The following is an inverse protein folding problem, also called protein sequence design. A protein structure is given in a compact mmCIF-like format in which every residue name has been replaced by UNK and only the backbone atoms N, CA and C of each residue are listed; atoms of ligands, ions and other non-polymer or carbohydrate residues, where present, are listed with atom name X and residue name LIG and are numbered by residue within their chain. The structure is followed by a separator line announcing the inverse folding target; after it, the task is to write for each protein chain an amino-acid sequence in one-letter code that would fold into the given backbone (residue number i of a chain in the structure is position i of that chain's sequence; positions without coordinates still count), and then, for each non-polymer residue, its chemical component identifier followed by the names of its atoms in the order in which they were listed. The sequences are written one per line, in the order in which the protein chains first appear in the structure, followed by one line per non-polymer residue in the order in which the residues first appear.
data_IF_048326638078
#
_entry.id   IF_048326638078
#
_cell.length_a   1.000
_cell.length_b   1.000
_cell.length_c   1.000
_cell.angle_alpha   90.00
_cell.angle_beta   90.00
_cell.angle_gamma   90.00
#
_symmetry.space_group_name_H-M   'P 1'
#
loop_
_entity.id
_entity.type
_entity.pdbx_description
1 polymer ?
#
# COMPACT_ATOMS: atom_id res chain seq x y z
N UNK A 1 -58.27 43.22 30.21
CA UNK A 1 -58.44 41.91 31.37
C UNK A 1 -57.15 40.77 30.88
N UNK A 2 -56.20 41.03 31.08
CA UNK A 2 -55.88 39.85 31.92
C UNK A 2 -55.35 38.61 31.66
N UNK A 3 -54.63 37.91 32.12
CA UNK A 3 -53.43 37.98 32.61
C UNK A 3 -52.52 36.81 32.04
N UNK A 4 -50.93 36.98 31.40
CA UNK A 4 -49.86 37.39 32.78
C UNK A 4 -49.71 36.28 33.33
N UNK A 5 -48.95 35.18 33.07
CA UNK A 5 -48.07 34.40 33.97
C UNK A 5 -46.52 34.09 33.58
N UNK A 6 -45.67 35.11 34.33
CA UNK A 6 -44.84 34.42 34.19
C UNK A 6 -43.94 33.43 35.18
N UNK A 7 -43.21 32.53 34.87
CA UNK A 7 -41.94 32.51 36.23
C UNK A 7 -41.07 30.98 35.89
N UNK A 8 -39.94 30.37 36.27
CA UNK A 8 -38.73 31.43 36.93
C UNK A 8 -37.60 31.36 36.20
N UNK A 9 -36.69 32.12 36.40
CA UNK A 9 -35.09 31.84 36.44
C UNK A 9 -34.43 30.35 37.29
N UNK A 10 -33.60 30.06 37.38
CA UNK A 10 -32.48 29.14 37.89
C UNK A 10 -31.10 29.75 37.84
N UNK A 11 -30.89 30.17 38.88
CA UNK A 11 -29.74 30.67 38.94
C UNK A 11 -28.70 29.71 39.89
N UNK A 12 -27.55 29.48 40.61
CA UNK A 12 -26.66 28.67 41.09
C UNK A 12 -25.86 27.66 40.31
N UNK A 13 -24.44 27.39 40.20
CA UNK A 13 -23.74 27.52 41.35
C UNK A 13 -22.58 27.37 40.98
N UNK A 14 -21.17 28.16 41.69
CA UNK A 14 -19.89 27.97 40.97
C UNK A 14 -18.93 26.74 41.23
N UNK A 15 -18.29 26.49 40.64
CA UNK A 15 -16.99 25.66 40.51
C UNK A 15 -16.03 26.28 39.79
N UNK A 16 -15.06 27.16 39.59
CA UNK A 16 -13.60 27.53 39.66
C UNK A 16 -12.74 26.90 40.13
N UNK A 17 -12.75 25.81 39.68
CA UNK A 17 -11.61 25.76 41.03
C UNK A 17 -9.86 25.75 40.59
N UNK A 18 -9.45 26.88 40.94
CA UNK A 18 -8.16 27.52 41.21
C UNK A 18 -6.83 26.82 40.90
N UNK A 19 -6.59 25.58 39.93
CA UNK A 19 -5.34 24.94 39.83
C UNK A 19 -4.21 25.61 40.46
N UNK A 20 -3.58 25.80 41.50
CA UNK A 20 -2.64 26.32 42.09
C UNK A 20 -1.15 25.54 41.30
N UNK A 21 -0.36 26.34 40.33
CA UNK A 21 0.89 25.57 39.65
C UNK A 21 1.78 26.27 41.16
N UNK A 22 2.37 25.73 41.84
CA UNK A 22 3.38 25.54 42.41
C UNK A 22 5.14 25.91 41.78
N UNK A 23 5.44 26.94 41.48
CA UNK A 23 6.48 27.38 40.77
C UNK A 23 7.64 26.51 41.51
N UNK A 24 8.22 25.71 41.26
CA UNK A 24 9.69 24.99 41.63
C UNK A 24 10.83 26.20 40.75
N UNK A 25 11.87 26.66 42.19
CA UNK A 25 12.84 27.31 41.35
C UNK A 25 13.88 26.66 41.80
N UNK A 26 15.02 26.55 41.09
CA UNK A 26 16.48 25.96 41.00
C UNK A 26 16.97 24.89 40.21
N UNK A 27 17.84 25.08 39.04
CA UNK A 27 18.54 24.31 38.96
C UNK A 27 19.64 25.15 37.94
N UNK A 28 20.32 25.60 38.34
CA UNK A 28 21.57 26.15 37.39
C UNK A 28 22.69 24.95 36.60
N UNK A 29 23.25 25.51 35.79
CA UNK A 29 24.30 24.70 35.58
C UNK A 29 25.87 25.18 35.74
N UNK A 30 26.39 24.53 36.55
CA UNK A 30 27.93 25.00 36.96
C UNK A 30 28.61 24.40 35.69
N UNK A 31 29.61 25.18 35.17
CA UNK A 31 30.68 25.13 34.27
C UNK A 31 31.67 23.99 34.45
N UNK A 32 32.54 23.69 34.03
CA UNK A 32 34.04 23.21 33.95
C UNK A 32 33.53 21.39 33.93
N UNK A 33 34.42 21.36 32.66
CA UNK A 33 35.54 19.82 32.83
C UNK A 33 36.36 20.27 31.32
N UNK A 34 37.06 20.71 31.49
CA UNK A 34 38.58 20.22 31.59
C UNK A 34 38.61 19.37 30.41
N UNK A 35 39.57 20.13 29.15
CA UNK A 35 40.65 19.64 28.49
C UNK A 35 41.04 18.04 28.15
N UNK A 36 40.84 17.71 27.10
CA UNK A 36 41.70 16.10 26.80
C UNK A 36 42.24 16.51 24.96
N UNK A 37 43.17 17.10 24.90
CA UNK A 37 43.96 17.07 23.52
C UNK A 37 44.43 15.01 23.67
N UNK A 38 43.46 14.33 22.41
CA UNK A 38 44.23 13.15 22.28
C UNK A 38 44.81 13.54 20.65
N UNK A 39 46.18 13.48 19.98
CA UNK A 39 46.49 13.44 19.31
C UNK A 39 45.96 12.45 17.99
N UNK A 40 45.68 13.01 17.01
CA UNK A 40 45.58 11.66 16.08
C UNK A 40 46.16 11.82 14.56
N UNK A 41 47.44 11.29 14.69
CA UNK A 41 48.02 11.08 13.39
C UNK A 41 47.52 11.07 11.96
N UNK A 42 48.37 11.54 10.78
CA UNK A 42 47.38 11.63 9.62
C UNK A 42 48.10 10.04 8.84
N UNK A 43 47.17 9.34 8.48
CA UNK A 43 47.36 8.22 7.74
C UNK A 43 46.83 8.31 6.41
N UNK A 44 47.18 9.20 5.53
CA UNK A 44 47.69 8.31 3.82
C UNK A 44 46.47 8.35 2.77
N UNK A 45 46.01 9.10 2.01
CA UNK A 45 45.56 9.48 0.50
C UNK A 45 45.85 7.90 0.27
N UNK A 46 45.20 6.70 -0.15
CA UNK A 46 45.26 6.02 -1.67
C UNK A 46 44.18 6.02 -2.48
N UNK A 47 44.34 6.95 -3.83
CA UNK A 47 43.68 6.55 -5.08
C UNK A 47 42.46 6.16 -4.81
N UNK A 48 41.38 6.89 -5.69
CA UNK A 48 40.30 6.57 -6.45
C UNK A 48 41.10 5.86 -7.44
N UNK A 49 40.31 4.78 -7.61
CA UNK A 49 40.46 4.04 -9.01
C UNK A 49 39.39 4.39 -10.08
N UNK A 50 39.70 4.81 -11.37
CA UNK A 50 38.92 4.78 -12.52
C UNK A 50 37.82 4.19 -12.46
N UNK A 51 36.22 4.26 -12.31
CA UNK A 51 35.27 4.48 -12.85
C UNK A 51 34.92 3.93 -14.30
N UNK A 52 35.04 2.48 -14.74
CA UNK A 52 34.61 2.23 -16.17
C UNK A 52 33.35 2.99 -16.41
N UNK A 53 33.42 3.96 -17.36
CA UNK A 53 32.72 4.40 -18.11
C UNK A 53 31.97 3.50 -19.13
N UNK A 54 31.22 3.08 -18.86
CA UNK A 54 30.48 1.80 -20.04
C UNK A 54 29.93 2.48 -21.11
N UNK A 55 30.21 2.50 -22.33
CA UNK A 55 29.71 3.44 -23.25
C UNK A 55 28.28 3.20 -23.73
N UNK A 56 27.63 4.12 -23.70
CA UNK A 56 25.97 4.41 -24.20
C UNK A 56 26.04 3.45 -25.67
N UNK A 57 25.86 2.47 -26.11
CA UNK A 57 24.92 2.07 -27.28
C UNK A 57 23.64 2.14 -27.22
N UNK A 58 23.46 3.11 -27.83
CA UNK A 58 22.11 3.82 -28.11
C UNK A 58 21.33 2.01 -28.81
N UNK A 59 20.28 1.93 -27.84
CA UNK A 59 19.47 0.97 -28.28
C UNK A 59 18.05 1.94 -27.62
N UNK A 60 17.28 2.15 -28.91
CA UNK A 60 16.04 3.15 -28.45
C UNK A 60 15.09 2.09 -27.78
N UNK A 61 15.43 1.42 -27.23
CA UNK A 61 13.85 0.51 -26.37
C UNK A 61 13.26 1.26 -25.19
N UNK A 62 12.29 2.10 -25.73
CA UNK A 62 11.69 3.00 -24.57
C UNK A 62 10.98 1.93 -23.74
N UNK A 63 11.38 2.69 -22.56
CA UNK A 63 11.10 1.88 -21.00
C UNK A 63 9.63 1.56 -21.07
N UNK A 64 9.13 0.36 -20.62
CA UNK A 64 7.96 -0.38 -20.72
C UNK A 64 6.78 0.07 -20.33
N UNK A 65 5.95 0.48 -20.45
CA UNK A 65 4.33 1.31 -19.73
C UNK A 65 4.42 0.79 -18.60
N UNK A 66 4.39 1.19 -17.43
CA UNK A 66 4.15 0.78 -16.21
C UNK A 66 2.28 -0.15 -16.24
N UNK A 67 2.03 0.25 -17.06
CA UNK A 67 0.54 -0.23 -17.76
C UNK A 67 0.02 -1.51 -18.17
N UNK A 68 1.56 -2.09 -18.91
CA UNK A 68 1.21 -3.14 -19.60
C UNK A 68 0.70 -4.57 -19.40
N UNK A 69 1.02 -4.37 -18.12
CA UNK A 69 0.64 -4.92 -16.80
C UNK A 69 -1.14 -5.67 -17.13
N UNK A 70 -1.73 -4.11 -16.71
CA UNK A 70 -2.84 -4.22 -16.42
C UNK A 70 -3.84 -4.08 -18.02
N UNK A 71 -3.07 -3.59 -19.26
CA UNK A 71 -3.94 -3.59 -20.12
C UNK A 71 -3.55 -5.05 -20.48
N UNK A 72 -2.65 -6.19 -20.33
CA UNK A 72 -2.87 -7.24 -20.76
C UNK A 72 -4.14 -7.87 -20.43
N UNK A 73 -4.24 -7.71 -18.53
CA UNK A 73 -5.27 -8.68 -17.76
C UNK A 73 -6.52 -8.16 -18.82
N UNK A 74 -6.92 -6.26 -19.20
CA UNK A 74 -7.97 -6.07 -19.68
C UNK A 74 -8.72 -6.69 -21.01
N UNK A 75 -7.03 -6.82 -21.73
CA UNK A 75 -7.24 -7.48 -23.10
C UNK A 75 -7.79 -9.13 -22.82
N UNK A 76 -7.22 -9.67 -21.82
CA UNK A 76 -7.88 -11.15 -22.06
C UNK A 76 -9.33 -11.60 -21.55
N UNK A 77 -9.26 -10.99 -20.47
CA UNK A 77 -10.52 -10.87 -19.94
C UNK A 77 -11.59 -10.32 -21.34
N UNK A 78 -11.48 -9.47 -21.87
CA UNK A 78 -12.21 -9.59 -22.86
C UNK A 78 -12.19 -10.21 -24.03
N UNK A 79 -11.26 -10.61 -24.57
CA UNK A 79 -11.25 -11.85 -25.42
C UNK A 79 -11.55 -13.12 -25.17
N UNK A 80 -11.67 -13.57 -23.20
CA UNK A 80 -12.47 -14.98 -22.78
C UNK A 80 -13.65 -14.61 -22.39
N UNK A 81 -14.42 -13.46 -22.47
CA UNK A 81 -16.01 -13.12 -21.95
C UNK A 81 -16.15 -13.33 -20.57
N UNK A 82 -14.84 -13.67 -19.56
CA UNK A 82 -14.93 -14.13 -18.17
C UNK A 82 -14.13 -13.43 -17.55
N UNK A 83 -14.28 -13.93 -16.25
CA UNK A 83 -13.00 -13.00 -15.17
C UNK A 83 -12.21 -13.96 -15.28
N UNK A 84 -10.87 -13.21 -15.52
CA UNK A 84 -9.70 -14.59 -15.20
C UNK A 84 -9.09 -15.21 -14.33
N UNK A 85 -8.64 -15.99 -14.19
CA UNK A 85 -8.68 -17.45 -13.23
C UNK A 85 -6.61 -17.51 -12.99
N UNK A 86 -6.64 -18.12 -12.23
CA UNK A 86 -5.28 -18.11 -11.70
C UNK A 86 -4.68 -18.90 -12.55
N UNK A 87 -3.60 -18.79 -13.46
CA UNK A 87 -3.38 -20.03 -14.65
C UNK A 87 -3.86 -19.62 -15.74
N UNK A 88 -4.78 -18.33 -15.70
CA UNK A 88 -4.85 -17.78 -17.67
C UNK A 88 -4.19 -17.15 -18.23
N UNK A 89 -3.21 -16.45 -17.38
CA UNK A 89 -1.66 -15.51 -17.35
C UNK A 89 -0.45 -16.32 -16.53
N UNK A 90 0.20 -16.84 -16.97
CA UNK A 90 1.41 -17.33 -16.28
C UNK A 90 2.53 -16.98 -16.69
N UNK A 91 3.25 -16.69 -16.08
CA UNK A 91 4.73 -15.70 -15.46
C UNK A 91 6.25 -16.64 -15.45
N UNK A 92 7.07 -16.88 -16.26
CA UNK A 92 8.10 -17.76 -15.73
C UNK A 92 9.30 -16.74 -15.73
N UNK A 93 10.21 -16.86 -14.85
CA UNK A 93 11.14 -15.68 -14.27
C UNK A 93 11.98 -16.59 -14.13
N UNK A 94 13.40 -16.44 -15.18
CA UNK A 94 14.90 -17.06 -15.24
C UNK A 94 15.58 -15.80 -14.86
N UNK A 95 16.63 -16.73 -14.95
CA UNK A 95 18.09 -15.84 -14.28
C UNK A 95 19.02 -15.83 -15.41
N UNK A 96 19.14 -15.10 -16.25
CA UNK A 96 20.62 -15.06 -17.19
C UNK A 96 21.73 -14.17 -17.22
N UNK A 97 22.64 -14.83 -17.79
CA UNK A 97 24.28 -13.73 -17.54
C UNK A 97 23.55 -12.39 -17.82
N UNK A 98 23.28 -11.53 -16.61
CA UNK A 98 23.24 -9.90 -16.47
C UNK A 98 21.71 -9.29 -16.75
N UNK A 99 21.35 -10.17 -16.12
CA UNK A 99 19.98 -9.87 -15.53
C UNK A 99 18.36 -11.07 -15.52
N UNK A 100 17.63 -10.94 -15.42
CA UNK A 100 15.98 -11.52 -14.81
C UNK A 100 15.29 -11.19 -16.33
N UNK A 101 14.98 -12.19 -16.72
CA UNK A 101 14.48 -12.76 -18.44
C UNK A 101 12.98 -13.39 -17.66
N UNK A 102 11.65 -13.18 -18.22
CA UNK A 102 10.72 -12.89 -17.89
C UNK A 102 9.97 -13.88 -19.07
N UNK A 103 9.53 -15.00 -19.21
CA UNK A 103 8.58 -15.75 -20.36
C UNK A 103 6.72 -15.61 -19.75
N UNK A 104 5.94 -15.33 -20.78
CA UNK A 104 5.00 -15.11 -20.50
C UNK A 104 3.93 -16.35 -21.21
N UNK A 105 2.93 -16.54 -20.93
CA UNK A 105 1.98 -17.86 -21.27
C UNK A 105 0.90 -17.65 -21.55
N UNK A 106 -0.14 -17.49 -22.37
CA UNK A 106 -2.06 -17.24 -22.04
C UNK A 106 -2.21 -18.44 -22.04
N UNK A 107 -2.68 -19.56 -21.82
CA UNK A 107 -3.02 -20.85 -21.99
C UNK A 107 -4.29 -21.04 -22.36
N UNK A 108 -5.05 -20.19 -21.76
CA UNK A 108 -6.46 -20.14 -21.83
C UNK A 108 -7.05 -19.62 -22.84
N UNK A 109 -5.99 -18.81 -23.80
CA UNK A 109 -6.42 -17.52 -25.17
C UNK A 109 -6.69 -19.21 -26.10
N UNK A 110 -7.83 -18.57 -26.66
CA UNK A 110 -7.99 -19.89 -27.96
C UNK A 110 -7.36 -19.40 -29.35
N UNK A 111 -7.40 -20.61 -30.13
CA UNK A 111 -6.53 -20.47 -30.91
C UNK A 111 -4.98 -20.90 -31.09
N UNK A 112 -4.40 -20.35 -31.83
CA UNK A 112 -2.93 -20.50 -32.06
C UNK A 112 -1.87 -19.27 -30.46
N UNK A 113 -2.93 -18.39 -30.10
CA UNK A 113 -2.81 -17.42 -29.26
C UNK A 113 -2.20 -18.40 -27.53
N UNK A 114 -3.13 -19.38 -27.35
CA UNK A 114 -2.65 -19.89 -26.18
C UNK A 114 -1.68 -20.92 -26.16
N UNK A 115 -0.90 -21.02 -27.41
CA UNK A 115 -0.06 -22.28 -27.37
C UNK A 115 1.42 -21.25 -27.59
N UNK A 116 1.31 -19.95 -28.08
CA UNK A 116 2.29 -18.62 -27.82
C UNK A 116 3.12 -18.16 -26.64
N UNK A 117 4.38 -18.74 -26.30
CA UNK A 117 4.84 -17.83 -25.22
C UNK A 117 5.80 -16.31 -25.84
N UNK A 118 5.61 -15.64 -25.36
CA UNK A 118 6.44 -14.24 -24.92
C UNK A 118 7.63 -14.30 -24.08
N UNK A 119 9.23 -14.44 -24.43
CA UNK A 119 10.23 -13.91 -24.06
C UNK A 119 10.74 -12.56 -23.81
N UNK A 120 10.97 -12.07 -22.80
CA UNK A 120 10.77 -10.72 -22.13
C UNK A 120 12.95 -10.89 -23.16
N UNK A 121 13.38 -9.49 -23.13
CA UNK A 121 15.15 -9.23 -22.97
C UNK A 121 15.49 -9.64 -22.16
N UNK A 122 16.43 -9.67 -21.55
CA UNK A 122 17.72 -9.64 -20.25
C UNK A 122 17.17 -8.39 -19.92
N UNK A 123 16.72 -7.95 -18.89
CA UNK A 123 16.46 -6.73 -17.68
C UNK A 123 16.90 -6.94 -16.26
N UNK A 124 17.27 -5.34 -16.17
CA UNK A 124 18.05 -5.28 -14.17
C UNK A 124 17.42 -6.12 -13.47
N UNK A 125 16.18 -6.09 -13.78
CA UNK A 125 14.88 -6.34 -12.18
C UNK A 125 13.13 -7.41 -12.86
N UNK A 126 13.17 -8.25 -12.13
CA UNK A 126 11.89 -8.91 -12.43
C UNK A 126 10.49 -8.55 -12.67
N UNK A 127 10.48 -7.15 -12.10
CA UNK A 127 9.37 -6.90 -12.73
C UNK A 127 9.56 -5.95 -13.77
N UNK A 128 11.05 -5.61 -14.61
CA UNK A 128 11.28 -4.68 -15.67
C UNK A 128 11.05 -5.54 -16.79
N UNK A 129 11.10 -7.18 -16.28
CA UNK A 129 10.91 -8.23 -16.96
C UNK A 129 9.49 -9.40 -17.56
N UNK A 130 8.86 -9.07 -16.54
CA UNK A 130 7.43 -8.98 -16.57
C UNK A 130 7.08 -8.29 -17.34
N UNK A 131 7.08 -6.65 -17.55
CA UNK A 131 6.36 -5.77 -17.90
C UNK A 131 6.94 -5.56 -19.22
N UNK A 132 7.92 -6.04 -19.98
CA UNK A 132 8.43 -6.18 -21.34
C UNK A 132 8.25 -7.14 -22.03
N UNK A 133 7.79 -8.79 -21.36
CA UNK A 133 7.33 -9.77 -21.45
C UNK A 133 5.60 -9.70 -21.87
N UNK A 134 4.98 -8.56 -21.09
CA UNK A 134 3.68 -8.11 -21.29
C UNK A 134 3.53 -7.44 -22.03
N UNK A 135 3.75 -6.27 -22.69
CA UNK A 135 4.34 -5.81 -23.81
C UNK A 135 4.79 -6.10 -25.26
N UNK A 136 5.28 -7.17 -25.08
CA UNK A 136 5.33 -8.03 -26.22
C UNK A 136 3.92 -8.76 -26.86
N UNK A 137 3.22 -9.36 -25.78
CA UNK A 137 2.40 -10.15 -26.01
C UNK A 137 1.22 -9.84 -26.54
N UNK A 138 0.94 -7.89 -25.81
CA UNK A 138 0.16 -6.79 -26.66
C UNK A 138 0.52 -6.87 -27.32
N UNK A 139 1.62 -6.50 -28.16
CA UNK A 139 1.71 -6.27 -29.58
C UNK A 139 1.37 -7.12 -30.64
N UNK A 140 1.72 -8.51 -29.94
CA UNK A 140 1.70 -9.44 -30.79
C UNK A 140 -0.10 -9.68 -31.16
N UNK A 141 -0.53 -9.88 -29.76
CA UNK A 141 -2.27 -10.07 -29.76
C UNK A 141 -2.97 -8.77 -30.54
N UNK A 142 -2.31 -7.41 -30.67
CA UNK A 142 -2.99 -6.80 -31.46
C UNK A 142 -2.82 -6.62 -32.63
N UNK A 143 -1.53 -7.59 -33.56
CA UNK A 143 -1.32 -8.25 -34.73
C UNK A 143 -1.98 -9.28 -35.51
N UNK A 144 -3.08 -10.15 -34.35
CA UNK A 144 -3.75 -11.11 -34.61
C UNK A 144 -4.80 -10.45 -35.04
N UNK A 145 -5.47 -10.57 -36.59
CA UNK A 145 -6.62 -9.92 -36.91
C UNK A 145 -8.19 -10.32 -35.57
N UNK A 146 -8.29 -11.38 -35.33
CA UNK A 146 -9.22 -12.14 -34.84
C UNK A 146 -9.67 -11.40 -33.04
N UNK A 147 -8.25 -11.06 -32.76
CA UNK A 147 -7.90 -10.72 -30.97
C UNK A 147 -7.80 -9.20 -31.38
N UNK A 148 -7.16 -8.42 -32.26
CA UNK A 148 -7.43 -6.95 -32.90
C UNK A 148 -8.82 -6.20 -31.95
N UNK A 149 -9.56 -6.61 -32.36
CA UNK A 149 -10.67 -5.95 -31.74
C UNK A 149 -11.19 -6.15 -30.75
N UNK A 150 -10.72 -7.32 -29.97
CA UNK A 150 -10.80 -7.77 -28.73
C UNK A 150 -9.97 -6.32 -27.84
N UNK A 151 -8.31 -6.09 -28.09
CA UNK A 151 -7.22 -5.23 -27.88
C UNK A 151 -7.24 -4.09 -28.03
N UNK A 152 -8.27 -4.01 -29.35
CA UNK A 152 -8.16 -2.43 -29.77
C UNK A 152 -8.64 -1.68 -28.34
N UNK A 153 -7.74 0.10 -28.54
CA UNK A 153 -7.67 0.48 -27.36
C UNK A 153 -8.60 0.80 -26.60
N UNK A 154 -8.72 0.29 -25.43
CA UNK A 154 -9.64 1.27 -24.28
C UNK A 154 -9.51 2.38 -24.17
N UNK A 155 -8.97 3.55 -25.17
CA UNK A 155 -9.04 4.79 -25.53
C UNK A 155 -9.73 5.64 -25.71
N UNK A 156 -11.20 4.79 -26.01
CA UNK A 156 -12.25 5.91 -26.84
C UNK A 156 -13.69 5.28 -25.47
N UNK A 157 -13.60 5.01 -24.64
CA UNK A 157 -15.20 4.59 -23.75
C UNK A 157 -14.85 4.72 -22.28
N UNK A 158 -14.09 5.70 -21.89
CA UNK A 158 -14.50 6.20 -20.55
C UNK A 158 -15.02 7.79 -20.37
N UNK A 159 -16.04 7.56 -21.87
CA UNK A 159 -17.63 8.72 -21.75
C UNK A 159 -18.09 8.24 -20.50
N UNK A 160 -18.06 8.34 -19.73
CA UNK A 160 -19.65 8.45 -18.71
C UNK A 160 -20.87 8.62 -19.81
N UNK A 161 -21.63 7.74 -20.08
CA UNK A 161 -23.18 8.41 -20.85
C UNK A 161 -23.76 8.93 -19.11
N UNK A 162 -24.09 10.34 -19.19
CA UNK A 162 -25.15 11.27 -18.48
C UNK A 162 -26.13 10.26 -18.68
N UNK A 163 -27.18 9.24 -18.04
CA UNK A 163 -28.32 8.97 -17.32
C UNK A 163 -29.33 10.15 -18.40
N UNK A 164 -29.80 9.67 -19.32
CA UNK A 164 -30.98 10.22 -19.99
C UNK A 164 -32.06 9.77 -19.51
N UNK A 165 -33.16 10.73 -19.06
CA UNK A 165 -33.92 10.84 -18.44
C UNK A 165 -34.73 11.65 -19.52
N UNK A 166 -35.90 10.98 -20.37
CA UNK A 166 -37.15 11.86 -20.63
C UNK A 166 -36.94 13.43 -21.36
N UNK A 167 -37.49 12.69 -22.77
CA UNK A 167 -39.12 13.59 -23.61
C UNK A 167 -38.19 14.86 -24.28
N UNK A 168 -38.49 15.06 -25.62
CA UNK A 168 -39.36 16.16 -26.62
C UNK A 168 -38.34 17.25 -26.83
N UNK A 169 -37.72 16.89 -27.83
CA UNK A 169 -37.62 18.14 -29.30
C UNK A 169 -38.62 19.57 -29.14
N UNK A 170 -37.69 20.86 -29.51
CA UNK A 170 -37.49 20.73 -30.43
C UNK A 170 -36.72 21.84 -30.82
N UNK A 171 -35.55 21.92 -31.86
CA UNK A 171 -35.29 23.09 -32.73
C UNK A 171 -34.14 23.74 -32.57
N UNK A 172 -33.17 23.26 -33.44
CA UNK A 172 -32.46 24.37 -34.39
C UNK A 172 -32.16 26.07 -33.87
N UNK A 173 -31.00 26.12 -33.73
CA UNK A 173 -30.02 27.28 -34.33
C UNK A 173 -28.67 27.19 -33.35
N UNK A 174 -27.88 27.46 -33.88
CA UNK A 174 -27.03 28.16 -35.18
C UNK A 174 -25.41 28.34 -34.57
N UNK A 175 -24.56 28.19 -35.31
CA UNK A 175 -23.13 28.30 -35.54
C UNK A 175 -22.32 28.90 -34.59
N UNK A 176 -21.45 28.40 -33.71
CA UNK A 176 -20.75 28.65 -32.77
C UNK A 176 -19.33 28.07 -32.08
N UNK A 177 -18.44 28.20 -32.68
CA UNK A 177 -17.22 27.84 -32.11
C UNK A 177 -17.28 26.95 -30.77
N UNK A 178 -16.83 25.51 -30.77
CA UNK A 178 -16.42 24.54 -29.60
C UNK A 178 -15.15 24.92 -29.03
N UNK A 179 -14.98 26.31 -28.76
CA UNK A 179 -13.48 26.12 -28.33
C UNK A 179 -12.69 25.06 -27.92
N UNK A 180 -11.67 24.64 -28.36
CA UNK A 180 -10.71 22.95 -28.16
C UNK A 180 -10.87 23.49 -26.38
N UNK A 181 -11.11 21.81 -25.59
CA UNK A 181 -11.11 21.74 -24.22
C UNK A 181 -9.23 21.89 -23.80
N UNK A 182 -8.87 22.71 -23.01
CA UNK A 182 -7.71 22.88 -23.09
C UNK A 182 -7.19 20.78 -22.14
N UNK A 183 -6.34 20.76 -22.97
CA UNK A 183 -6.20 19.36 -22.44
C UNK A 183 -5.14 19.47 -21.84
N UNK A 184 -5.09 18.92 -20.28
CA UNK A 184 -4.22 19.84 -19.22
C UNK A 184 -3.05 18.48 -19.12
N UNK A 185 -1.91 19.20 -20.06
CA UNK A 185 -1.22 18.18 -19.96
C UNK A 185 -0.29 18.03 -18.84
N UNK A 186 0.45 16.39 -18.93
CA UNK A 186 0.20 15.33 -17.55
C UNK A 186 1.37 15.93 -16.88
N UNK A 187 1.41 16.58 -15.80
CA UNK A 187 2.19 16.05 -14.81
C UNK A 187 0.87 15.19 -13.49
N UNK A 188 1.32 14.46 -12.76
CA UNK A 188 0.16 13.68 -12.22
C UNK A 188 -0.06 14.54 -10.91
N UNK A 189 -1.16 15.75 -11.28
CA UNK A 189 -1.79 16.63 -10.47
C UNK A 189 -2.26 15.70 -9.44
N UNK A 190 -1.49 15.25 -7.98
CA UNK A 190 -2.13 15.06 -6.92
C UNK A 190 -3.44 14.96 -6.30
N UNK A 191 -4.55 14.38 -6.72
CA UNK A 191 -5.64 14.64 -6.21
C UNK A 191 -5.98 15.08 -4.77
N UNK A 192 -6.08 16.64 -4.99
CA UNK A 192 -6.50 17.62 -3.82
C UNK A 192 -6.95 16.72 -2.66
N UNK A 193 -7.79 16.20 -2.66
CA UNK A 193 -8.68 15.08 -1.82
C UNK A 193 -7.91 13.46 -1.42
N UNK A 194 -7.29 13.31 -2.08
CA UNK A 194 -6.47 12.29 -1.78
C UNK A 194 -5.19 12.93 -0.85
N UNK A 195 -4.49 14.03 -1.13
CA UNK A 195 -3.89 14.76 -0.07
C UNK A 195 -4.53 14.94 0.93
N UNK A 196 -5.58 15.69 1.32
CA UNK A 196 -6.46 15.91 2.35
C UNK A 196 -6.46 14.71 3.53
N UNK A 197 -7.02 13.46 2.65
CA UNK A 197 -7.17 12.36 3.57
C UNK A 197 -5.86 11.83 3.95
N UNK A 198 -4.68 12.01 3.20
CA UNK A 198 -3.42 11.72 3.35
C UNK A 198 -2.98 12.76 4.96
N UNK A 199 -3.28 13.78 5.31
CA UNK A 199 -2.96 14.80 5.73
C UNK A 199 -3.65 14.28 7.10
N UNK A 200 -4.59 13.76 6.75
CA UNK A 200 -6.08 14.00 8.11
C UNK A 200 -5.86 12.24 8.88
N UNK A 201 -4.88 11.28 8.02
CA UNK A 201 -5.03 9.88 8.78
C UNK A 201 -3.13 10.29 9.21
N UNK A 202 -2.44 11.10 8.54
CA UNK A 202 -1.19 11.44 9.45
C UNK A 202 -1.66 12.46 10.80
N UNK A 203 -2.37 12.98 10.89
CA UNK A 203 -2.50 13.79 12.05
C UNK A 203 -3.50 13.56 13.40
N UNK A 204 -4.25 12.29 12.46
CA UNK A 204 -4.90 11.57 13.77
C UNK A 204 -4.42 10.33 14.18
N UNK A 205 -3.23 9.62 13.50
CA UNK A 205 -2.46 7.96 13.86
C UNK A 205 -3.71 7.12 13.20
N UNK A 206 -4.52 7.25 12.80
CA UNK A 206 -5.89 6.33 12.15
C UNK A 206 -6.46 6.37 10.94
N UNK A 207 -6.73 4.94 10.36
CA UNK A 207 -7.53 5.27 8.74
C UNK A 207 -8.71 6.49 8.71
N UNK A 208 -8.99 6.98 7.93
CA UNK A 208 -9.99 7.99 7.99
C UNK A 208 -11.07 7.27 7.23
N UNK A 209 -12.22 7.57 7.89
CA UNK A 209 -13.61 6.90 7.36
C UNK A 209 -14.53 7.67 6.59
N UNK A 210 -15.21 7.28 6.19
CA UNK A 210 -16.49 8.04 5.37
C UNK A 210 -17.48 9.43 6.36
N UNK A 211 -16.85 9.13 7.53
CA UNK A 211 -18.01 10.00 8.62
C UNK A 211 -16.78 11.17 8.90
N UNK A 212 -15.65 10.75 9.27
CA UNK A 212 -14.37 11.58 9.09
C UNK A 212 -14.43 12.85 8.30
N UNK A 213 -14.62 12.76 7.06
CA UNK A 213 -14.76 13.76 6.18
C UNK A 213 -15.67 14.01 5.27
N UNK A 214 -16.79 14.95 4.77
CA UNK A 214 -18.14 15.19 4.31
C UNK A 214 -17.75 16.51 3.28
N UNK A 215 -18.60 15.81 2.03
CA UNK A 215 -18.47 16.98 0.99
C UNK A 215 -19.83 17.45 0.95
N UNK A 216 -20.04 18.83 0.97
CA UNK A 216 -21.27 19.06 0.56
C UNK A 216 -21.06 20.16 -0.67
N UNK A 217 -21.49 19.72 -2.01
CA UNK A 217 -21.71 20.67 -3.14
C UNK A 217 -22.78 21.53 -3.01
N UNK A 218 -23.16 22.61 -3.42
CA UNK A 218 -24.03 23.39 -4.31
C UNK A 218 -24.15 24.52 -5.55
N UNK A 219 -25.16 24.78 -6.05
CA UNK A 219 -25.09 24.96 -7.16
C UNK A 219 -25.52 26.75 -6.81
N UNK A 220 -24.81 27.70 -7.60
CA UNK A 220 -24.44 28.98 -6.99
C UNK A 220 -24.42 29.68 -8.80
N UNK A 221 -24.95 30.65 -8.96
CA UNK A 221 -24.98 31.29 -10.11
C UNK A 221 -24.73 30.44 -11.18
N UNK A 222 -25.10 29.38 -11.52
CA UNK A 222 -24.40 28.51 -12.83
C UNK A 222 -23.09 27.56 -12.33
N UNK A 223 -22.57 28.09 -11.48
CA UNK A 223 -21.21 27.46 -10.77
C UNK A 223 -22.01 26.46 -9.78
N UNK A 224 -20.64 25.65 -9.34
CA UNK A 224 -20.55 24.54 -8.39
C UNK A 224 -19.58 25.22 -7.23
N UNK A 225 -20.12 25.05 -6.21
CA UNK A 225 -19.81 25.21 -4.86
C UNK A 225 -19.36 24.57 -3.79
N UNK A 226 -18.42 23.95 -3.72
CA UNK A 226 -18.46 22.93 -2.36
C UNK A 226 -18.21 23.07 -1.47
N UNK A 227 -18.08 22.63 -0.51
CA UNK A 227 -17.49 22.98 1.33
C UNK A 227 -16.92 21.67 1.86
N UNK A 228 -15.88 21.41 2.29
CA UNK A 228 -15.86 19.98 3.05
C UNK A 228 -15.53 21.00 4.13
N UNK A 229 -16.22 20.04 5.13
CA UNK A 229 -16.54 19.66 7.02
C UNK A 229 -15.49 18.48 7.11
N UNK A 230 -14.38 18.80 8.08
CA UNK A 230 -12.96 17.93 8.71
C UNK A 230 -13.70 17.47 9.81
N UNK A 231 -14.71 16.69 10.53
CA UNK A 231 -15.14 15.90 11.26
C UNK A 231 -14.25 15.53 12.42
N UNK A 232 -12.69 15.09 11.93
CA UNK A 232 -11.50 14.83 12.79
C UNK A 232 -10.78 15.83 13.44
N UNK A 233 -11.05 17.36 12.94
CA UNK A 233 -10.54 18.63 13.21
C UNK A 233 -11.74 19.22 13.94
N UNK A 234 -12.17 18.97 15.09
CA UNK A 234 -13.38 20.11 15.62
C UNK A 234 -14.66 20.26 14.68
N UNK A 235 -15.04 19.84 13.55
CA UNK A 235 -15.67 19.73 12.51
C UNK A 235 -15.29 20.76 11.60
N UNK A 236 -14.38 21.34 11.83
CA UNK A 236 -14.20 22.96 10.93
C UNK A 236 -14.55 22.63 9.01
N UNK A 237 -15.22 23.31 8.94
CA UNK A 237 -15.65 23.43 7.36
C UNK A 237 -14.93 25.05 6.18
N UNK A 238 -14.22 24.05 5.04
CA UNK A 238 -13.76 24.48 4.64
C UNK A 238 -14.60 24.97 3.14
N UNK A 239 -15.24 25.98 2.25
CA UNK A 239 -15.51 26.51 1.41
C UNK A 239 -14.84 26.90 0.01
N UNK A 240 -14.73 25.94 -0.64
CA UNK A 240 -13.95 25.90 -2.10
C UNK A 240 -14.11 26.97 -3.20
N UNK A 241 -14.06 27.55 -4.07
CA UNK A 241 -13.82 28.60 -5.35
C UNK A 241 -14.86 28.04 -5.60
N UNK A 242 -15.77 28.48 -6.65
CA UNK A 242 -16.60 27.95 -7.15
C UNK A 242 -16.35 27.93 -8.36
N UNK A 243 -16.57 26.69 -9.16
CA UNK A 243 -15.91 25.79 -10.29
C UNK A 243 -17.30 25.10 -11.12
N UNK A 244 -16.70 25.39 -12.48
CA UNK A 244 -17.76 25.14 -13.65
C UNK A 244 -18.39 23.53 -12.99
N UNK A 245 -17.75 22.65 -12.49
CA UNK A 245 -17.83 20.92 -12.43
C UNK A 245 -17.86 20.71 -10.69
N UNK A 246 -18.81 20.20 -10.04
CA UNK A 246 -19.32 19.79 -8.74
C UNK A 246 -17.65 19.01 -8.62
N UNK A 247 -16.69 18.03 -9.36
CA UNK A 247 -15.37 17.35 -8.93
C UNK A 247 -14.53 18.19 -8.86
N UNK A 248 -14.32 19.93 -9.39
CA UNK A 248 -13.11 20.52 -9.03
C UNK A 248 -13.89 21.12 -8.54
N UNK A 249 -15.24 21.69 -7.93
CA UNK A 249 -15.89 22.66 -6.57
C UNK A 249 -15.12 21.40 -4.87
N UNK A 250 -15.18 20.60 -5.50
CA UNK A 250 -14.52 19.79 -4.17
C UNK A 250 -12.96 19.89 -4.14
N UNK A 251 -12.74 19.52 -5.16
CA UNK A 251 -10.78 19.60 -5.61
C UNK A 251 -10.66 20.87 -4.57
N UNK A 252 -11.58 22.12 -5.09
CA UNK A 252 -11.21 23.40 -4.96
C UNK A 252 -11.02 23.22 -2.93
N UNK A 253 -12.69 23.28 -2.45
CA UNK A 253 -12.50 23.14 -1.56
C UNK A 253 -11.45 22.13 -0.40
N UNK A 254 -10.82 20.97 -0.86
CA UNK A 254 -10.07 20.07 -0.09
C UNK A 254 -8.46 20.82 -0.30
N UNK A 255 -7.96 21.64 -1.28
CA UNK A 255 -6.74 22.74 -1.69
C UNK A 255 -7.11 23.37 -0.60
N UNK A 256 -8.87 24.24 -0.42
CA UNK A 256 -8.34 25.50 0.32
C UNK A 256 -8.21 24.95 2.17
N UNK A 257 -8.70 23.92 2.81
CA UNK A 257 -8.34 23.15 3.73
C UNK A 257 -6.87 23.01 4.04
N UNK A 258 -6.33 22.52 2.56
CA UNK A 258 -4.68 21.94 2.74
C UNK A 258 -4.00 23.29 3.15
N UNK A 259 -4.66 24.68 2.15
CA UNK A 259 -3.97 25.84 2.86
C UNK A 259 -4.10 26.54 4.21
N UNK A 260 -4.80 26.26 4.82
CA UNK A 260 -5.53 26.57 5.94
C UNK A 260 -4.36 26.01 7.25
N UNK A 261 -4.18 24.61 6.98
CA UNK A 261 -3.17 23.44 7.23
C UNK A 261 -1.84 23.72 7.23
N UNK A 262 -1.38 24.36 6.25
CA UNK A 262 0.01 24.42 5.66
C UNK A 262 1.08 24.83 6.38
N UNK A 263 0.65 25.38 7.52
CA UNK A 263 2.11 25.40 9.13
C UNK A 263 1.81 23.68 9.30
N UNK A 264 1.10 23.26 9.95
CA UNK A 264 1.13 22.17 10.35
C UNK A 264 1.36 21.09 9.73
N UNK A 265 1.13 21.07 8.46
CA UNK A 265 1.98 20.41 7.54
C UNK A 265 3.35 20.01 7.17
N UNK A 266 4.17 21.61 7.17
CA UNK A 266 5.30 22.07 7.20
C UNK A 266 5.93 21.40 8.57
N UNK A 267 4.88 20.88 10.01
CA UNK A 267 5.67 20.66 10.94
C UNK A 267 5.92 19.43 11.35
N UNK A 268 4.57 18.91 10.41
CA UNK A 268 4.64 17.09 10.69
C UNK A 268 5.53 16.42 9.11
N UNK A 269 5.64 17.26 8.52
CA UNK A 269 6.80 16.67 7.45
C UNK A 269 8.12 16.63 7.96
N UNK A 270 8.82 18.01 8.87
CA UNK A 270 9.76 17.92 9.85
C UNK A 270 9.81 16.36 10.84
N UNK A 271 8.47 16.23 11.27
CA UNK A 271 8.69 15.57 12.52
C UNK A 271 8.03 14.08 11.91
N UNK A 272 7.95 14.00 10.92
CA UNK A 272 7.90 12.36 10.30
C UNK A 272 9.30 11.73 10.07
N UNK A 273 9.25 10.92 11.37
CA UNK A 273 10.74 9.89 11.17
C UNK A 273 10.78 9.58 9.84
N UNK A 274 12.17 10.19 9.24
CA UNK A 274 12.65 9.68 8.19
C UNK A 274 12.52 8.29 8.51
N UNK A 275 11.85 7.16 7.72
CA UNK A 275 11.79 6.11 8.28
C UNK A 275 13.31 5.67 7.37
N UNK A 276 13.58 5.65 8.24
CA UNK A 276 15.16 4.88 7.93
C UNK A 276 15.24 3.66 7.36
N UNK A 277 14.96 3.78 6.21
CA UNK A 277 14.86 2.58 5.07
C UNK A 277 15.75 1.56 5.84
N UNK A 278 14.84 0.96 6.60
CA UNK A 278 15.80 -0.27 6.82
C UNK A 278 16.62 -1.10 6.09
N UNK A 279 17.36 -0.04 5.16
CA UNK A 279 18.65 -1.32 4.70
C UNK A 279 18.11 -2.30 5.66
N UNK A 280 17.85 -3.32 5.60
CA UNK A 280 18.09 -4.75 5.98
C UNK A 280 19.73 -4.94 5.66
N UNK A 281 20.62 -5.07 6.16
CA UNK A 281 22.02 -5.16 5.55
C UNK A 281 21.57 -6.72 6.06
N UNK A 282 22.04 -7.49 4.72
CA UNK A 282 21.78 -8.69 4.31
C UNK A 282 23.36 -9.55 4.91
N UNK A 283 23.03 -9.75 6.18
CA UNK A 283 23.76 -10.63 6.88
C UNK A 283 22.68 -11.83 7.34
N UNK A 284 23.01 -13.07 6.39
CA UNK A 284 22.53 -14.50 6.29
C UNK A 284 21.62 -14.19 7.34
N UNK A 285 20.21 -15.02 7.57
CA UNK A 285 19.38 -16.19 8.21
C UNK A 285 18.80 -16.10 7.35
N UNK A 286 18.68 -17.40 6.34
CA UNK A 286 18.04 -17.78 5.27
C UNK A 286 16.68 -18.12 5.73
N UNK A 287 15.51 -17.45 6.23
CA UNK A 287 14.11 -17.15 6.36
C UNK A 287 13.43 -17.90 4.97
N UNK A 288 13.70 -18.86 4.77
CA UNK A 288 12.61 -19.82 3.81
C UNK A 288 11.11 -19.25 4.10
N UNK A 289 10.21 -19.52 3.17
CA UNK A 289 8.49 -19.05 2.81
C UNK A 289 8.15 -18.87 4.91
N UNK A 290 8.03 -17.83 5.16
CA UNK A 290 7.81 -17.13 6.61
C UNK A 290 7.59 -18.48 7.72
N UNK A 291 8.60 -18.69 8.49
CA UNK A 291 7.98 -19.93 9.43
C UNK A 291 6.57 -20.13 9.84
N UNK A 292 6.15 -18.99 9.99
CA UNK A 292 4.64 -18.67 10.00
C UNK A 292 3.46 -19.03 9.09
N UNK A 293 3.94 -18.53 7.92
CA UNK A 293 3.40 -19.31 6.95
C UNK A 293 3.27 -21.40 6.80
N UNK A 294 4.75 -21.78 6.97
CA UNK A 294 4.31 -23.16 7.41
C UNK A 294 3.72 -23.61 8.49
N UNK A 295 3.63 -22.66 9.21
CA UNK A 295 2.88 -23.31 10.88
C UNK A 295 1.63 -23.30 10.18
N UNK A 296 1.16 -22.33 9.49
CA UNK A 296 -0.60 -22.11 9.12
C UNK A 296 -0.81 -23.29 8.09
N UNK A 297 0.51 -23.19 7.64
CA UNK A 297 0.25 -24.55 6.31
C UNK A 297 0.23 -26.33 7.24
N UNK A 298 1.17 -26.06 8.00
CA UNK A 298 0.30 -27.49 8.65
C UNK A 298 -0.59 -27.41 9.94
N UNK A 299 -1.06 -26.79 10.52
CA UNK A 299 -2.27 -26.19 11.14
C UNK A 299 -3.32 -26.34 10.43
N UNK A 300 -3.67 -25.84 8.76
CA UNK A 300 -4.47 -26.22 8.01
C UNK A 300 -4.63 -27.92 7.58
N UNK A 301 -3.36 -28.35 7.52
CA UNK A 301 -3.70 -30.25 7.24
C UNK A 301 -3.83 -30.65 8.53
N UNK A 302 -3.80 -30.50 9.73
CA UNK A 302 -4.13 -31.11 10.78
C UNK A 302 -5.56 -30.87 11.23
N UNK A 303 -6.26 -29.90 10.92
CA UNK A 303 -7.67 -29.05 11.02
C UNK A 303 -8.41 -29.48 9.88
N UNK A 304 -8.43 -29.58 8.55
CA UNK A 304 -8.64 -29.70 7.90
C UNK A 304 -9.60 -28.75 7.02
N UNK A 305 -9.25 -27.59 7.97
CA UNK A 305 -9.95 -26.49 7.35
C UNK A 305 -8.75 -24.83 7.61
N UNK A 306 -8.53 -23.99 7.22
CA UNK A 306 -7.91 -22.55 7.79
C UNK A 306 -8.02 -22.21 8.91
N UNK A 307 -6.45 -22.29 9.82
CA UNK A 307 -6.81 -21.78 11.24
C UNK A 307 -7.65 -20.66 11.18
N UNK A 308 -8.56 -20.58 12.52
CA UNK A 308 -9.47 -18.86 12.80
C UNK A 308 -8.40 -18.35 14.24
N UNK A 309 -9.17 -17.14 14.18
CA UNK A 309 -8.58 -16.45 15.37
C UNK A 309 -8.58 -17.62 16.48
N UNK A 310 -8.17 -17.60 17.52
CA UNK A 310 -7.61 -18.65 18.78
C UNK A 310 -6.93 -20.23 18.05
N UNK A 311 -6.59 -20.28 17.09
CA UNK A 311 -6.49 -21.64 17.05
C UNK A 311 -4.88 -21.85 16.92
N UNK A 312 -4.20 -20.19 16.91
CA UNK A 312 -2.86 -19.85 16.79
C UNK A 312 -3.01 -18.49 17.87
N UNK A 313 -2.49 -19.07 18.98
CA UNK A 313 -2.19 -17.82 20.25
C UNK A 313 -0.80 -17.40 20.04
N UNK A 314 -0.23 -15.97 19.92
CA UNK A 314 0.91 -15.48 20.61
C UNK A 314 0.21 -14.93 21.60
N UNK A 315 1.43 -14.50 22.43
CA UNK A 315 1.49 -13.93 23.49
C UNK A 315 3.13 -12.82 23.37
N UNK A 316 2.99 -11.75 24.09
CA UNK A 316 4.45 -11.17 23.58
C UNK A 316 4.55 -10.70 24.80
N UNK A 317 6.07 -10.75 25.77
CA UNK A 317 5.91 -9.94 26.90
C UNK A 317 7.20 -9.23 26.45
N UNK A 318 7.60 -8.04 27.17
CA UNK A 318 8.63 -7.34 27.44
C UNK A 318 9.47 -7.83 28.55
N UNK A 319 10.58 -8.18 28.32
CA UNK A 319 11.36 -8.87 29.79
C UNK A 319 13.27 -8.47 29.73
N UNK A 320 13.26 -7.63 31.05
CA UNK A 320 14.74 -7.08 31.39
C UNK A 320 15.28 -6.91 29.94
N UNK A 321 15.41 -6.03 29.17
CA UNK A 321 15.90 -5.56 27.90
C UNK A 321 15.89 -6.13 26.34
N UNK A 322 14.64 -7.27 26.66
CA UNK A 322 14.60 -7.88 25.33
C UNK A 322 12.91 -8.03 25.51
N UNK A 323 12.16 -8.52 24.26
CA UNK A 323 11.20 -9.41 23.87
C UNK A 323 11.20 -10.50 24.17
N UNK A 324 10.32 -11.34 24.79
CA UNK A 324 9.87 -13.07 24.61
C UNK A 324 8.96 -13.09 24.07
N UNK A 325 8.34 -14.01 23.23
CA UNK A 325 6.87 -14.57 22.81
C UNK A 325 6.50 -16.02 22.97
N UNK A 326 5.19 -16.22 23.79
CA UNK A 326 4.97 -17.77 23.73
C UNK A 326 3.69 -17.63 22.64
N UNK A 327 4.21 -19.27 21.89
CA UNK A 327 2.94 -19.42 21.06
C UNK A 327 2.20 -20.61 21.90
N UNK A 328 0.64 -20.78 21.60
CA UNK A 328 -0.13 -22.07 21.69
C UNK A 328 -0.41 -22.19 20.57
N UNK A 329 -0.82 -23.58 20.61
CA UNK A 329 -1.84 -24.24 19.29
C UNK A 329 -2.98 -24.72 19.68
N UNK A 330 -4.04 -23.98 19.97
CA UNK A 330 -5.18 -25.04 21.46
C UNK A 330 -6.03 -25.85 20.34
N UNK A 331 -5.70 -25.41 18.90
CA UNK A 331 -6.62 -26.67 17.76
C UNK A 331 -6.00 -27.72 17.54
N UNK A 332 -4.41 -27.96 17.41
CA UNK A 332 -4.30 -29.16 18.12
C UNK A 332 -4.26 -30.30 18.94
N UNK A 333 -4.33 -32.02 18.35
CA UNK A 333 -5.15 -32.57 19.24
C UNK A 333 -4.03 -32.89 20.18
N UNK A 334 -4.33 -33.92 21.46
CA UNK A 334 -3.25 -34.35 22.02
C UNK A 334 -2.39 -33.22 22.88
N UNK A 335 -1.32 -34.01 23.21
CA UNK A 335 -0.69 -32.71 24.31
C UNK A 335 0.09 -31.69 23.54
N UNK A 336 -0.05 -31.35 22.20
CA UNK A 336 0.53 -30.61 21.73
C UNK A 336 -0.82 -29.43 21.73
N UNK A 337 -2.11 -29.67 22.04
CA UNK A 337 -2.82 -28.04 22.09
C UNK A 337 -2.73 -27.65 23.32
N UNK A 338 -2.11 -28.27 24.56
CA UNK A 338 -1.40 -27.68 26.09
C UNK A 338 -0.30 -27.11 26.33
N UNK A 339 0.63 -27.68 24.93
CA UNK A 339 2.05 -27.67 24.62
C UNK A 339 2.15 -25.86 24.58
N UNK A 340 3.30 -25.34 25.08
CA UNK A 340 3.65 -23.53 25.15
C UNK A 340 5.08 -23.24 24.56
N UNK A 341 5.57 -23.13 23.32
CA UNK A 341 6.74 -22.82 22.69
C UNK A 341 6.84 -21.23 23.23
N UNK A 342 8.65 -20.95 23.64
CA UNK A 342 8.88 -19.89 24.17
C UNK A 342 10.07 -19.01 23.19
N UNK A 343 9.69 -18.38 22.93
CA UNK A 343 10.70 -17.22 22.13
C UNK A 343 12.38 -17.21 23.59
N UNK A 344 13.50 -17.35 22.59
CA UNK A 344 14.41 -16.88 23.02
C UNK A 344 14.07 -15.12 23.55
N UNK A 345 14.88 -14.13 24.22
CA UNK A 345 15.30 -13.25 24.46
C UNK A 345 15.22 -11.99 22.98
N UNK A 346 14.16 -11.70 22.41
CA UNK A 346 14.48 -11.10 21.28
C UNK A 346 14.71 -9.16 21.35
N UNK A 347 15.62 -8.58 20.30
CA UNK A 347 15.45 -7.19 20.24
C UNK A 347 14.02 -6.66 19.80
N UNK A 348 13.64 -7.81 19.18
CA UNK A 348 12.16 -7.39 18.23
C UNK A 348 10.76 -8.16 18.52
N UNK A 349 9.43 -7.35 18.51
CA UNK A 349 8.22 -8.31 19.06
C UNK A 349 7.91 -9.53 17.92
N UNK A 350 9.10 -8.70 15.85
CA UNK A 350 8.41 -9.85 15.59
C UNK A 350 9.65 -10.81 15.62
N UNK A 351 10.59 -11.01 15.62
CA UNK A 351 11.70 -12.19 15.80
C UNK A 351 11.18 -13.42 17.04
N UNK A 352 11.29 -12.40 18.01
CA UNK A 352 10.42 -13.55 18.93
C UNK A 352 8.98 -14.19 18.77
N UNK A 353 8.13 -13.76 17.96
CA UNK A 353 6.80 -14.49 17.26
C UNK A 353 7.69 -15.53 16.50
N UNK A 354 8.76 -15.47 15.21
CA UNK A 354 9.07 -15.86 14.29
C UNK A 354 9.73 -17.11 15.21
N UNK A 355 10.78 -17.02 16.18
CA UNK A 355 11.56 -18.16 16.82
C UNK A 355 10.51 -19.12 17.65
N UNK A 356 9.66 -18.41 18.55
CA UNK A 356 8.22 -18.88 18.64
C UNK A 356 7.92 -20.53 17.86
N UNK A 357 7.63 -19.87 17.06
CA UNK A 357 6.56 -19.89 15.69
C UNK A 357 7.64 -21.25 15.08
N UNK A 358 8.68 -20.96 15.41
CA UNK A 358 9.65 -22.42 15.04
C UNK A 358 10.31 -23.03 15.67
N UNK A 359 10.24 -23.37 16.78
CA UNK A 359 10.47 -24.07 17.75
C UNK A 359 8.80 -24.85 18.09
N UNK A 360 8.18 -23.88 17.88
CA UNK A 360 6.25 -25.06 17.51
C UNK A 360 6.38 -25.97 16.34
N UNK A 361 6.64 -25.52 14.74
CA UNK A 361 7.05 -26.37 13.89
C UNK A 361 7.73 -26.77 13.87
N UNK A 362 8.82 -27.14 15.00
CA UNK A 362 10.18 -28.32 14.66
C UNK A 362 9.18 -29.45 15.66
N UNK A 363 8.70 -28.87 17.00
CA UNK A 363 7.89 -30.01 17.78
C UNK A 363 6.95 -31.10 17.00
N UNK A 364 6.12 -29.96 16.40
CA UNK A 364 4.80 -30.27 15.70
C UNK A 364 5.06 -31.33 14.57
N UNK A 365 6.38 -31.21 13.72
CA UNK A 365 7.31 -32.04 12.70
C UNK A 365 7.73 -33.48 13.41
N UNK A 366 8.06 -33.36 14.14
CA UNK A 366 8.60 -34.76 15.15
C UNK A 366 7.27 -35.68 15.75
N UNK A 367 6.43 -34.82 15.78
CA UNK A 367 5.03 -36.10 16.29
C UNK A 367 4.15 -36.67 15.49
N UNK A 368 4.47 -38.40 15.65
CA UNK A 368 4.36 -38.93 14.71
C UNK A 368 2.24 -39.07 15.01
N UNK A 369 1.61 -38.24 15.05
CA UNK A 369 0.06 -38.10 15.40
C UNK A 369 0.00 -37.37 13.98
N UNK A 370 1.21 -36.05 14.14
CA UNK A 370 0.49 -35.21 12.99
C UNK A 370 1.52 -35.57 11.65
N UNK A 371 2.70 -35.78 11.95
CA UNK A 371 3.72 -36.55 10.23
C UNK A 371 2.84 -38.08 10.07
N UNK A 372 1.93 -38.62 10.07
CA UNK A 372 1.17 -39.56 9.15
C UNK A 372 -0.03 -38.66 8.43
N UNK A 373 -0.37 -37.41 8.15
CA UNK A 373 -0.97 -37.01 7.48
C UNK A 373 0.00 -35.93 6.40
N UNK A 374 1.27 -36.10 6.04
CA UNK A 374 2.04 -35.84 5.65
C UNK A 374 1.50 -36.60 3.95
N UNK A 375 0.84 -35.61 2.79
CA UNK A 375 1.43 -36.47 2.11
C UNK A 375 2.40 -36.74 1.40
N UNK A 376 2.84 -37.91 0.73
CA UNK A 376 4.02 -38.20 0.12
C UNK A 376 4.16 -37.40 -0.97
N UNK A 377 5.18 -36.26 -0.82
CA UNK A 377 5.27 -35.03 -1.97
C UNK A 377 6.67 -35.86 -1.91
N UNK A 378 6.98 -36.24 -3.09
CA UNK A 378 7.76 -36.86 -3.12
C UNK A 378 8.89 -35.91 -4.48
N UNK A 379 9.03 -34.51 -4.12
CA UNK A 379 9.25 -33.46 -4.74
C UNK A 379 10.04 -32.32 -4.29
N UNK A 380 10.91 -33.38 -3.43
CA UNK A 380 12.23 -32.83 -2.81
C UNK A 380 13.65 -33.12 -2.56
N UNK A 381 13.86 -34.31 -3.21
CA UNK A 381 14.56 -35.12 -3.50
C UNK A 381 16.05 -34.61 -4.49
N UNK A 382 15.58 -33.11 -5.05
CA UNK A 382 16.64 -32.64 -6.20
C UNK A 382 18.03 -31.35 -5.56
N UNK A 383 17.73 -31.67 -4.27
CA UNK A 383 18.91 -30.15 -2.97
C UNK A 383 19.47 -31.34 -2.47
N UNK A 384 20.85 -31.98 -3.29
CA UNK A 384 22.10 -32.03 -2.12
C UNK A 384 23.05 -30.71 -2.53
N UNK A 385 23.36 -29.88 -1.65
CA UNK A 385 24.88 -29.59 -1.63
C UNK A 385 25.76 -30.08 -2.98
#
# INVERSE_FOLDING_TARGET
MQDARERPKKSADDGLTRGMLIFRPGLEPDAQTKDNLGTRTPCQLLASGPSKRKAAGETGDGAPDPSSRSKLHDACTRVLNRSLEPGDIVYQIREEQGGQVAELTLPSLPGPCGLRSWTSNVCENRRSARLRAADLALRSLASDPELAAAVAPLTCQQSYLPGGGGSSEPALVDAGARAPWPSSAAGTVSDAKTELVIFCQWSCGRPMGRKDLRYSAARQGGQHVATVRMNCFCGEEFVGAPQANRRRAEQAAAEKALRAFEKERAQMARAAPKRRRVQTSAAACDTHPSVKQRLHDVCTRVLGHPPQAGDVVYEVAAENGGVTATLRLPCLPGELGSQVWTSRLCSSRHDARLQAAAAALATVLEDPACGSMAPANDNLQSYQP
#
